data_IF_427419046221
#
_entry.id   IF_427419046221
#
_cell.length_a   1.000
_cell.length_b   1.000
_cell.length_c   1.000
_cell.angle_alpha   90.00
_cell.angle_beta   90.00
_cell.angle_gamma   90.00
#
_symmetry.space_group_name_H-M   'P 1'
#
loop_
_entity.id
_entity.type
_entity.pdbx_description
1 polymer ?
#
# COMPACT_ATOMS: atom_id res chain seq x y z
N UNK A 1 63.50 7.77 21.93
CA UNK A 1 62.04 6.88 21.49
C UNK A 1 61.54 6.47 22.71
N UNK A 2 60.00 6.43 22.40
CA UNK A 2 59.26 5.61 23.35
C UNK A 2 58.44 6.33 23.98
N UNK A 3 57.91 7.61 24.12
CA UNK A 3 56.75 8.45 25.19
C UNK A 3 55.79 9.36 23.89
N UNK A 4 55.83 9.54 23.08
CA UNK A 4 54.93 10.20 22.48
C UNK A 4 53.87 9.35 21.87
N UNK A 5 53.67 8.53 22.15
CA UNK A 5 52.47 7.40 20.79
C UNK A 5 51.48 7.06 21.95
N UNK A 6 51.23 7.03 23.34
CA UNK A 6 50.13 6.55 24.20
C UNK A 6 49.23 7.25 24.55
N UNK A 7 48.64 8.56 23.77
CA UNK A 7 47.66 8.85 24.08
C UNK A 7 47.11 9.54 22.55
N UNK A 8 46.88 8.66 21.20
CA UNK A 8 45.74 8.59 20.79
C UNK A 8 44.54 8.04 21.70
N UNK A 9 44.04 8.46 22.35
CA UNK A 9 42.54 8.35 22.92
C UNK A 9 42.02 7.97 22.23
N UNK A 10 41.18 6.85 22.81
CA UNK A 10 39.81 6.52 21.96
C UNK A 10 38.81 6.82 22.32
N UNK A 11 38.99 7.93 21.56
CA UNK A 11 37.45 8.66 21.66
C UNK A 11 36.60 7.97 20.93
N UNK A 12 36.14 6.79 21.68
CA UNK A 12 35.03 5.84 21.71
C UNK A 12 33.58 7.02 21.67
N UNK A 13 33.62 7.83 19.95
CA UNK A 13 32.58 8.57 20.23
C UNK A 13 31.26 7.39 20.52
N UNK A 14 30.72 7.57 21.87
CA UNK A 14 30.12 7.34 22.19
C UNK A 14 28.55 7.64 21.51
N UNK A 15 27.52 7.04 20.56
CA UNK A 15 26.60 7.58 19.58
C UNK A 15 25.46 7.71 20.50
N UNK A 16 25.35 9.09 21.40
CA UNK A 16 24.20 9.09 21.94
C UNK A 16 23.11 9.06 21.38
N UNK A 17 22.22 8.02 21.77
CA UNK A 17 20.71 8.43 20.71
C UNK A 17 20.28 9.78 21.37
N UNK A 18 19.64 9.73 20.48
CA UNK A 18 18.46 10.84 20.43
C UNK A 18 17.32 10.36 21.82
N UNK A 19 16.73 10.98 22.52
CA UNK A 19 15.60 10.25 23.26
C UNK A 19 14.42 9.78 21.84
N UNK A 20 14.21 10.18 21.05
CA UNK A 20 13.83 9.33 20.08
C UNK A 20 14.05 7.85 20.31
N UNK A 21 15.29 7.95 19.76
CA UNK A 21 15.90 6.86 19.26
C UNK A 21 16.19 5.73 20.64
N UNK A 22 16.07 6.54 21.67
CA UNK A 22 16.10 5.74 22.76
C UNK A 22 14.54 4.92 23.22
N UNK A 23 14.04 5.07 23.23
CA UNK A 23 12.47 4.87 22.81
C UNK A 23 12.76 2.90 22.92
N UNK A 24 12.09 2.62 23.95
CA UNK A 24 11.34 1.37 23.49
C UNK A 24 11.11 1.18 22.28
N UNK A 25 10.97 -0.05 21.12
CA UNK A 25 10.45 -0.48 19.77
C UNK A 25 8.59 -0.11 19.84
N UNK A 26 8.14 -0.63 20.89
CA UNK A 26 6.50 -0.50 21.27
C UNK A 26 6.36 0.74 21.38
N UNK A 27 6.88 1.38 22.09
CA UNK A 27 7.00 2.96 22.37
C UNK A 27 6.91 3.53 20.75
N UNK A 28 8.19 3.36 19.92
CA UNK A 28 8.03 4.15 18.82
C UNK A 28 7.21 3.54 18.01
N UNK A 29 6.69 2.77 17.97
CA UNK A 29 5.39 1.74 16.94
C UNK A 29 3.98 2.50 17.30
N UNK A 30 3.84 2.70 18.40
CA UNK A 30 2.73 3.42 18.92
C UNK A 30 2.99 4.89 18.43
N UNK A 31 3.50 5.70 18.72
CA UNK A 31 4.10 6.86 17.81
C UNK A 31 3.98 6.89 16.06
N UNK A 32 4.41 6.03 15.78
CA UNK A 32 3.71 5.82 14.28
C UNK A 32 2.40 5.76 13.73
N UNK A 33 1.83 4.76 14.83
CA UNK A 33 0.29 4.45 14.79
C UNK A 33 -0.31 5.48 15.07
N UNK A 34 0.19 6.35 15.93
CA UNK A 34 -0.83 7.90 16.14
C UNK A 34 -0.51 8.85 15.11
N UNK A 35 0.70 8.99 14.46
CA UNK A 35 0.95 9.79 13.24
C UNK A 35 1.67 9.25 12.12
N UNK A 36 1.06 8.32 11.31
CA UNK A 36 1.31 7.56 10.13
C UNK A 36 1.82 8.03 9.13
N UNK A 37 1.79 9.85 9.11
CA UNK A 37 2.27 10.33 8.03
C UNK A 37 3.52 10.92 8.69
N UNK A 38 3.66 10.43 9.47
CA UNK A 38 5.47 10.96 10.00
C UNK A 38 5.78 10.26 9.67
N UNK A 39 5.82 8.90 9.26
CA UNK A 39 6.78 7.49 8.97
C UNK A 39 7.43 7.91 7.94
N UNK A 40 7.33 8.49 7.18
CA UNK A 40 8.52 9.20 5.87
C UNK A 40 9.66 10.02 6.62
N UNK A 41 9.12 10.61 7.26
CA UNK A 41 10.61 11.60 7.84
C UNK A 41 11.00 10.91 9.16
N UNK A 42 10.25 10.06 9.84
CA UNK A 42 11.23 9.28 10.64
C UNK A 42 12.28 8.33 10.11
N UNK A 43 11.82 7.69 8.82
CA UNK A 43 12.67 6.91 8.22
C UNK A 43 13.61 7.06 7.11
N UNK A 44 13.43 8.79 7.33
CA UNK A 44 14.66 9.69 6.56
C UNK A 44 15.76 10.10 7.84
N UNK A 45 15.94 10.31 8.92
CA UNK A 45 16.19 10.83 10.04
C UNK A 45 16.95 10.18 10.86
N UNK A 46 17.06 8.82 10.75
CA UNK A 46 18.29 8.21 11.35
C UNK A 46 18.11 6.62 10.97
N UNK A 47 19.07 5.87 10.59
CA UNK A 47 18.83 4.47 10.96
C UNK A 47 18.30 3.78 11.60
N UNK A 48 18.48 4.19 12.95
CA UNK A 48 17.10 3.46 14.30
C UNK A 48 16.33 3.63 14.00
N UNK A 49 15.44 4.64 13.32
CA UNK A 49 14.22 5.42 13.31
C UNK A 49 13.86 4.46 12.08
N UNK A 50 14.59 4.48 10.79
CA UNK A 50 14.74 3.59 9.67
C UNK A 50 13.88 2.42 10.18
N UNK A 51 14.62 1.61 11.12
CA UNK A 51 14.65 0.39 11.09
C UNK A 51 13.22 -0.10 11.88
N UNK A 52 13.19 0.59 13.13
CA UNK A 52 11.99 1.07 13.52
C UNK A 52 10.60 1.28 12.85
N UNK A 53 10.40 2.12 12.08
CA UNK A 53 9.73 2.07 10.88
C UNK A 53 9.73 0.88 9.64
N UNK A 54 10.80 0.40 9.57
CA UNK A 54 10.54 -0.65 8.50
C UNK A 54 10.01 -2.02 9.42
N UNK A 55 10.54 -2.41 10.92
CA UNK A 55 10.19 -3.44 11.68
C UNK A 55 8.57 -2.69 11.88
N UNK A 56 8.11 -1.72 12.21
CA UNK A 56 6.57 -1.76 12.12
C UNK A 56 5.32 -2.05 10.85
N UNK A 57 6.34 -1.53 10.01
CA UNK A 57 5.45 -1.67 8.76
C UNK A 57 5.50 -3.60 8.47
N UNK A 58 6.67 -4.43 9.00
CA UNK A 58 5.96 -5.93 8.95
C UNK A 58 4.54 -6.38 9.86
N UNK A 59 4.49 -5.48 10.93
CA UNK A 59 3.64 -5.78 11.66
C UNK A 59 1.77 -5.93 10.57
N UNK A 60 1.32 -7.12 11.43
CA UNK A 60 0.42 -7.04 10.80
C UNK A 60 -1.44 -6.17 11.52
N UNK A 61 -0.37 -4.78 11.34
CA UNK A 61 -1.60 -3.69 12.98
C UNK A 61 -2.16 -3.01 11.69
N UNK A 62 -3.59 -3.36 11.99
CA UNK A 62 -5.01 -2.41 11.11
C UNK A 62 -4.70 -1.04 11.71
N UNK A 63 -3.99 -0.54 10.97
CA UNK A 63 -4.47 0.73 10.71
C UNK A 63 -4.94 0.93 9.58
N UNK A 64 -5.89 1.64 9.48
CA UNK A 64 -6.83 1.58 7.48
C UNK A 64 -5.85 2.91 6.98
N UNK A 65 -4.79 2.69 6.21
CA UNK A 65 -3.93 3.54 5.85
C UNK A 65 -4.71 3.90 3.69
N UNK A 66 -5.41 2.65 3.68
CA UNK A 66 -6.54 2.92 2.49
C UNK A 66 -7.70 3.34 2.63
N UNK A 67 -8.08 4.75 2.53
CA UNK A 67 -9.37 5.18 2.93
C UNK A 67 -10.73 4.83 1.42
N UNK A 68 -9.97 4.41 0.65
CA UNK A 68 -10.86 4.24 -0.74
C UNK A 68 -10.43 3.00 -1.39
N UNK A 69 -10.92 2.20 -2.27
CA UNK A 69 -10.63 0.93 -2.61
C UNK A 69 -11.48 1.55 -4.09
N UNK A 70 -10.46 1.49 -5.33
CA UNK A 70 -11.20 1.04 -7.20
C UNK A 70 -11.16 -0.34 -7.34
N UNK A 71 -11.68 -0.63 -7.99
CA UNK A 71 -11.88 -1.91 -8.67
C UNK A 71 -12.59 -2.20 -10.08
N UNK A 72 -11.65 -1.66 -10.92
CA UNK A 72 -11.77 -1.60 -12.31
C UNK A 72 -11.72 -3.42 -13.03
N UNK A 73 -12.67 -3.93 -13.52
CA UNK A 73 -12.85 -4.33 -14.22
C UNK A 73 -12.03 -4.08 -15.80
N UNK A 74 -11.55 -4.57 -16.44
CA UNK A 74 -11.32 -4.92 -17.89
C UNK A 74 -10.58 -5.37 -19.13
N UNK A 75 -10.79 -5.29 -20.34
CA UNK A 75 -10.56 -5.99 -21.36
C UNK A 75 -9.48 -5.87 -22.11
N UNK A 76 -8.68 -6.41 -22.21
CA UNK A 76 -7.97 -5.92 -23.86
C UNK A 76 -8.08 -4.95 -24.86
N UNK A 77 -9.43 -5.01 -25.49
CA UNK A 77 -10.60 -4.78 -26.69
C UNK A 77 -11.06 -3.22 -26.07
N UNK A 78 -10.61 -2.72 -24.76
CA UNK A 78 -11.21 -1.82 -24.34
C UNK A 78 -11.20 -0.31 -25.23
N UNK A 79 -9.88 -0.62 -26.19
CA UNK A 79 -9.57 0.43 -26.89
C UNK A 79 -10.40 0.75 -27.95
N UNK A 80 -10.88 -0.12 -28.73
CA UNK A 80 -12.12 0.71 -29.88
C UNK A 80 -13.17 1.26 -29.33
N UNK A 81 -13.33 2.67 -29.68
CA UNK A 81 -14.55 3.29 -29.20
C UNK A 81 -15.72 2.77 -30.22
N UNK A 82 -16.37 1.51 -29.95
CA UNK A 82 -17.51 1.34 -30.89
C UNK A 82 -17.27 -0.26 -31.29
N UNK A 83 -17.51 -0.80 -29.86
CA UNK A 83 -18.14 -2.40 -30.16
C UNK A 83 -17.38 -3.40 -29.05
N UNK A 84 -18.51 -3.79 -27.62
CA UNK A 84 -18.14 -4.78 -27.11
C UNK A 84 -17.57 -6.00 -27.77
N UNK A 85 -15.80 -6.27 -27.99
CA UNK A 85 -15.83 -7.44 -27.79
C UNK A 85 -15.26 -7.82 -26.81
N UNK A 86 -16.03 -8.73 -26.08
CA UNK A 86 -15.72 -9.94 -25.01
C UNK A 86 -14.59 -10.62 -25.40
N UNK A 87 -13.20 -10.44 -25.24
CA UNK A 87 -12.01 -10.72 -25.63
C UNK A 87 -11.81 -11.70 -24.33
N UNK A 88 -11.20 -13.20 -24.55
CA UNK A 88 -11.00 -14.24 -23.37
C UNK A 88 -10.33 -13.76 -22.14
N UNK A 89 -9.73 -12.46 -22.43
CA UNK A 89 -8.59 -12.10 -21.25
C UNK A 89 -8.84 -10.65 -20.31
N UNK A 90 -9.92 -10.96 -19.48
CA UNK A 90 -10.55 -10.41 -18.34
C UNK A 90 -9.42 -9.93 -17.59
N UNK A 91 -9.24 -8.19 -17.57
CA UNK A 91 -8.09 -8.34 -16.01
C UNK A 91 -8.88 -7.28 -15.12
N UNK A 92 -8.34 -7.27 -14.01
CA UNK A 92 -8.64 -6.07 -12.82
C UNK A 92 -7.67 -5.47 -12.65
N UNK A 93 -7.76 -4.49 -12.21
CA UNK A 93 -7.46 -2.97 -11.54
C UNK A 93 -7.56 -2.72 -10.62
N UNK A 94 -6.81 -2.73 -9.80
CA UNK A 94 -7.41 -1.91 -7.75
C UNK A 94 -6.33 -0.95 -8.04
N UNK A 95 -7.14 0.21 -7.26
CA UNK A 95 -6.74 1.03 -6.92
C UNK A 95 -6.72 1.69 -5.84
N UNK A 96 -5.94 1.78 -4.55
CA UNK A 96 -5.65 2.24 -3.43
C UNK A 96 -5.60 3.77 -3.01
N UNK A 97 -6.73 4.08 -2.60
CA UNK A 97 -6.38 5.50 -2.22
C UNK A 97 -6.11 5.48 -0.91
N UNK A 98 -4.84 6.54 -0.93
CA UNK A 98 -3.83 6.82 0.39
C UNK A 98 -3.84 7.65 0.60
N UNK A 99 -4.25 8.25 1.87
CA UNK A 99 -3.41 9.85 1.91
C UNK A 99 -1.72 10.03 1.99
N UNK A 100 -1.99 10.96 1.21
CA UNK A 100 -0.57 11.24 0.95
C UNK A 100 0.28 10.83 2.20
N UNK A 101 0.40 11.41 3.21
CA UNK A 101 1.54 11.39 4.42
C UNK A 101 1.59 9.69 4.67
N UNK A 102 0.49 9.00 4.30
CA UNK A 102 1.14 7.45 4.36
C UNK A 102 1.15 6.86 3.84
N UNK A 103 1.44 7.16 2.67
CA UNK A 103 1.77 6.32 1.08
C UNK A 103 3.20 5.36 1.12
N UNK A 104 3.96 5.84 2.15
CA UNK A 104 5.31 6.08 2.74
C UNK A 104 5.25 4.44 3.02
N UNK A 105 4.61 4.32 4.17
CA UNK A 105 4.27 3.25 5.26
C UNK A 105 3.14 2.16 4.19
N UNK A 106 1.97 2.44 3.64
CA UNK A 106 1.33 2.07 2.75
C UNK A 106 2.44 0.80 1.86
N UNK A 107 3.30 1.76 0.66
CA UNK A 107 4.67 1.12 -0.13
C UNK A 107 4.96 0.02 0.31
N UNK A 108 5.52 0.56 1.89
CA UNK A 108 7.06 -0.42 2.44
C UNK A 108 5.92 -1.90 2.88
N UNK A 109 4.82 -1.57 3.18
CA UNK A 109 4.22 -3.11 3.43
C UNK A 109 3.82 -3.49 2.76
N UNK A 110 3.40 -2.70 1.03
CA UNK A 110 2.57 -3.72 -0.04
C UNK A 110 4.11 -4.19 -0.63
N UNK A 111 5.15 -3.40 -0.88
CA UNK A 111 6.42 -4.17 -1.49
C UNK A 111 6.98 -5.64 -0.21
N UNK A 112 6.39 -5.50 0.78
CA UNK A 112 6.96 -6.81 1.34
C UNK A 112 5.94 -7.60 1.22
N UNK A 113 4.71 -7.79 1.02
CA UNK A 113 4.04 -8.67 1.00
C UNK A 113 3.71 -9.18 -0.63
N UNK A 114 3.99 -8.19 -1.25
CA UNK A 114 4.40 -8.71 -2.85
C UNK A 114 5.28 -8.09 -3.55
N UNK A 115 5.96 -8.71 -3.53
CA UNK A 115 7.40 -8.25 -3.76
C UNK A 115 7.88 -8.14 -5.14
N UNK A 116 6.64 -9.61 -5.81
CA UNK A 116 6.74 -9.69 -7.17
C UNK A 116 6.04 -8.79 -7.99
N UNK A 117 4.53 -8.46 -6.87
CA UNK A 117 3.78 -7.22 -7.62
C UNK A 117 3.97 -5.92 -7.76
N UNK A 118 5.24 -5.39 -6.83
CA UNK A 118 5.76 -4.44 -6.93
C UNK A 118 6.11 -3.80 -8.21
N UNK A 119 6.67 -3.84 -9.22
CA UNK A 119 6.94 -3.65 -11.05
C UNK A 119 5.76 -3.46 -11.62
N UNK A 120 4.24 -3.72 -10.98
CA UNK A 120 3.38 -3.75 -11.65
C UNK A 120 2.37 -2.63 -11.16
N UNK A 121 2.87 -2.11 -9.67
CA UNK A 121 2.32 -0.87 -9.13
C UNK A 121 2.81 0.80 -10.03
N UNK A 122 1.59 1.18 -10.48
CA UNK A 122 1.39 2.14 -10.95
C UNK A 122 1.64 3.48 -9.87
N UNK A 123 2.17 4.32 -10.01
CA UNK A 123 1.79 5.73 -9.02
C UNK A 123 1.30 7.02 -9.58
N UNK A 124 0.26 7.15 -9.43
CA UNK A 124 -0.96 8.68 -10.08
C UNK A 124 -1.14 9.10 -8.70
N UNK A 125 -0.47 10.45 -8.57
CA UNK A 125 -0.84 11.48 -8.08
C UNK A 125 -1.92 12.54 -8.28
N UNK A 126 -3.12 12.06 -8.13
CA UNK A 126 -4.68 12.99 -8.27
C UNK A 126 -5.01 14.08 -7.17
N UNK A 127 -4.21 14.00 -6.43
CA UNK A 127 -4.94 15.22 -5.84
C UNK A 127 -4.01 15.77 -4.41
N UNK A 128 -4.26 16.78 -3.81
CA UNK A 128 -3.51 17.15 -3.30
C UNK A 128 -3.17 16.37 -1.93
N UNK A 129 -4.12 15.29 -1.83
CA UNK A 129 -4.49 14.64 -0.43
C UNK A 129 -4.49 13.20 -0.30
N UNK A 130 -4.16 12.57 -1.65
CA UNK A 130 -4.31 11.45 -1.71
C UNK A 130 -3.34 11.28 -2.83
N UNK A 131 -2.76 9.98 -2.66
CA UNK A 131 -1.89 8.99 -3.65
C UNK A 131 -2.45 7.83 -4.22
N UNK A 132 -2.60 7.99 -5.58
CA UNK A 132 -3.20 6.39 -6.30
C UNK A 132 -2.39 5.26 -5.95
N UNK A 133 -2.58 4.11 -6.05
CA UNK A 133 -1.35 3.01 -6.13
C UNK A 133 -2.71 2.33 -7.02
N UNK A 134 -2.23 1.72 -8.41
CA UNK A 134 -2.74 1.20 -9.16
C UNK A 134 -2.09 -0.01 -9.30
N UNK A 135 -2.79 -1.62 -9.07
CA UNK A 135 -1.88 -2.48 -9.28
C UNK A 135 -3.27 -3.42 -10.31
N UNK A 136 -2.57 -3.98 -11.48
CA UNK A 136 -3.06 -4.48 -12.61
C UNK A 136 -2.74 -5.96 -12.31
N UNK A 137 -3.77 -6.92 -12.71
CA UNK A 137 -4.16 -7.98 -12.38
C UNK A 137 -4.53 -8.88 -13.79
N UNK A 138 -3.47 -9.79 -14.45
CA UNK A 138 -3.44 -9.76 -16.06
C UNK A 138 -4.76 -11.13 -16.49
N UNK A 139 -5.49 -11.68 -15.22
CA UNK A 139 -6.21 -12.15 -15.21
C UNK A 139 -7.28 -12.64 -14.01
N UNK A 140 -7.94 -13.07 -13.65
CA UNK A 140 -9.60 -12.93 -12.59
C UNK A 140 -8.74 -14.58 -11.88
N UNK A 141 -7.91 -15.26 -12.34
CA UNK A 141 -7.70 -16.26 -11.37
C UNK A 141 -6.45 -15.82 -10.60
N UNK A 142 -5.71 -14.71 -11.24
CA UNK A 142 -4.43 -13.84 -10.52
C UNK A 142 -4.92 -13.12 -10.16
N UNK A 143 -6.31 -12.37 -9.71
CA UNK A 143 -6.54 -11.43 -9.02
C UNK A 143 -7.53 -12.27 -8.20
N UNK A 144 -7.46 -13.50 -8.31
CA UNK A 144 -8.75 -13.96 -7.14
C UNK A 144 -7.60 -14.15 -6.13
N UNK A 145 -6.26 -14.89 -6.42
CA UNK A 145 -5.32 -15.57 -5.48
C UNK A 145 -4.22 -14.56 -5.01
N UNK A 146 -3.79 -13.37 -5.61
CA UNK A 146 -3.10 -12.05 -5.44
C UNK A 146 -4.21 -11.87 -3.65
N UNK A 147 -5.36 -11.09 -4.30
CA UNK A 147 -6.58 -10.65 -3.96
C UNK A 147 -6.19 -11.21 -2.04
N UNK A 148 -6.17 -12.81 -1.99
CA UNK A 148 -5.92 -13.11 -0.38
C UNK A 148 -4.75 -12.69 0.26
N UNK A 149 -3.77 -12.49 -0.46
CA UNK A 149 -2.51 -11.80 0.14
C UNK A 149 -3.04 -10.39 0.63
N UNK A 150 -3.79 -9.80 -0.32
CA UNK A 150 -3.71 -8.35 -0.28
C UNK A 150 -4.74 -7.92 0.65
N UNK A 151 -6.14 -8.55 0.90
CA UNK A 151 -7.32 -7.99 1.65
C UNK A 151 -6.80 -7.79 3.31
N UNK A 152 -6.20 -8.70 4.09
CA UNK A 152 -5.65 -9.05 5.20
C UNK A 152 -4.62 -7.59 5.67
N UNK A 153 -4.13 -7.50 4.13
CA UNK A 153 -3.13 -6.13 4.71
C UNK A 153 -3.69 -4.68 4.10
N UNK A 154 -4.89 -4.25 3.49
CA UNK A 154 -5.54 -3.08 3.20
C UNK A 154 -6.19 -2.77 4.39
N UNK A 155 -6.73 -3.85 5.33
CA UNK A 155 -7.48 -3.39 6.40
C UNK A 155 -8.63 -2.86 6.45
N UNK A 156 -9.55 -2.37 7.17
CA UNK A 156 -10.71 -1.62 6.76
C UNK A 156 -10.77 -0.78 5.73
N UNK A 157 -11.27 -0.39 4.77
CA UNK A 157 -11.33 0.81 3.92
C UNK A 157 -12.67 1.63 3.72
N UNK A 158 -12.72 2.75 4.05
CA UNK A 158 -14.17 3.71 4.29
C UNK A 158 -14.97 3.30 2.72
N UNK A 159 -14.39 3.34 1.80
CA UNK A 159 -15.30 3.08 0.57
C UNK A 159 -14.85 2.45 -0.57
N UNK A 160 -15.73 1.13 -1.18
CA UNK A 160 -15.42 0.53 -2.55
C UNK A 160 -15.77 0.77 -3.03
N UNK A 161 -15.32 1.38 -4.37
CA UNK A 161 -15.94 1.37 -5.94
C UNK A 161 -15.78 0.54 -6.61
N UNK A 162 -16.72 0.09 -7.68
CA UNK A 162 -16.64 -1.05 -8.43
C UNK A 162 -17.05 -0.28 -9.94
N UNK A 163 -16.07 -0.32 -10.64
CA UNK A 163 -16.31 -0.02 -12.31
C UNK A 163 -17.34 -1.01 -13.25
N UNK A 164 -18.11 -0.53 -14.21
CA UNK A 164 -19.11 -0.62 -15.00
C UNK A 164 -19.26 -1.66 -15.71
N UNK A 165 -18.14 -2.16 -16.45
CA UNK A 165 -18.07 -3.13 -17.67
C UNK A 165 -17.68 -4.44 -17.49
N UNK A 166 -18.48 -5.43 -16.79
CA UNK A 166 -18.01 -6.59 -16.42
C UNK A 166 -19.30 -8.16 -16.70
N UNK A 167 -18.36 -8.66 -17.20
CA UNK A 167 -19.28 -10.19 -17.47
C UNK A 167 -19.77 -10.93 -16.28
N UNK A 168 -20.55 -11.69 -16.51
CA UNK A 168 -21.19 -12.22 -15.31
C UNK A 168 -20.40 -13.09 -14.47
N UNK A 169 -18.97 -13.56 -15.23
CA UNK A 169 -17.87 -14.33 -14.19
C UNK A 169 -17.34 -13.32 -13.79
N UNK A 170 -16.70 -11.92 -14.51
CA UNK A 170 -16.30 -11.28 -13.66
C UNK A 170 -17.04 -10.04 -12.76
N UNK A 171 -17.93 -10.29 -12.39
CA UNK A 171 -18.90 -9.50 -11.85
C UNK A 171 -19.28 -10.48 -10.34
N UNK A 172 -19.09 -12.16 -10.82
CA UNK A 172 -18.68 -12.82 -9.39
C UNK A 172 -17.54 -12.79 -8.71
N UNK A 173 -16.48 -12.88 -9.78
CA UNK A 173 -14.83 -12.46 -8.95
C UNK A 173 -15.12 -11.38 -8.08
N UNK A 174 -15.54 -10.24 -8.84
CA UNK A 174 -15.36 -9.08 -7.94
C UNK A 174 -16.29 -8.91 -6.88
N UNK A 175 -17.17 -9.43 -6.63
CA UNK A 175 -17.91 -9.67 -5.64
C UNK A 175 -17.56 -10.42 -4.44
N UNK A 176 -17.09 -11.88 -4.71
CA UNK A 176 -16.17 -12.32 -3.59
C UNK A 176 -14.68 -11.47 -4.06
N UNK A 177 -14.47 -10.70 -3.98
CA UNK A 177 -12.98 -9.99 -3.69
C UNK A 177 -13.63 -8.95 -3.00
N UNK A 178 -14.82 -8.65 -3.17
CA UNK A 178 -15.19 -7.00 -2.33
C UNK A 178 -15.65 -7.64 -0.94
N UNK A 179 -16.40 -9.10 -0.97
CA UNK A 179 -16.95 -9.23 0.20
C UNK A 179 -15.71 -10.10 1.50
N UNK A 180 -14.66 -9.56 0.46
CA UNK A 180 -13.22 -10.30 1.58
C UNK A 180 -12.85 -8.85 2.33
N UNK A 181 -12.70 -7.62 2.00
CA UNK A 181 -12.76 -6.84 2.58
C UNK A 181 -13.53 -5.68 3.31
N UNK A 182 -13.30 -5.52 4.62
CA UNK A 182 -14.13 -5.16 5.65
C UNK A 182 -14.32 -3.41 5.08
N UNK A 183 -15.07 -3.30 4.77
CA UNK A 183 -16.03 -1.94 4.41
C UNK A 183 -16.87 -1.59 4.74
N UNK A 184 -16.51 0.35 4.99
CA UNK A 184 -18.32 0.87 5.46
C UNK A 184 -19.46 0.58 4.66
N UNK A 185 -18.84 1.19 3.34
CA UNK A 185 -19.89 1.45 2.38
C UNK A 185 -19.21 0.52 0.89
N UNK A 186 -20.12 -0.24 0.13
CA UNK A 186 -19.90 -0.07 -1.31
C UNK A 186 -20.66 1.02 -2.04
N UNK A 187 -20.33 1.09 -3.49
CA UNK A 187 -20.51 2.00 -4.30
C UNK A 187 -20.63 1.13 -5.95
N UNK A 188 -21.34 1.04 -6.33
CA UNK A 188 -21.27 0.24 -7.64
C UNK A 188 -21.77 1.06 -8.45
N UNK A 189 -20.64 1.43 -9.38
CA UNK A 189 -21.04 2.83 -10.45
C UNK A 189 -21.78 2.27 -11.18
N UNK A 190 -22.63 2.65 -11.59
CA UNK A 190 -23.46 2.85 -12.65
C UNK A 190 -23.49 4.02 -13.79
N UNK A 191 -22.37 4.18 -14.64
CA UNK A 191 -22.60 5.21 -15.56
C UNK A 191 -23.54 4.93 -16.29
N UNK A 192 -24.29 6.04 -16.36
CA UNK A 192 -25.43 6.12 -18.08
C UNK A 192 -24.84 5.97 -19.20
N UNK A 193 -25.82 5.08 -20.31
CA UNK A 193 -24.94 5.14 -21.39
C UNK A 193 -25.51 5.96 -22.04
N UNK A 194 -24.59 6.99 -22.22
CA UNK A 194 -25.11 7.94 -23.20
C UNK A 194 -24.60 7.46 -24.92
#
# INVERSE_FOLDING_TARGET
>A
GDQLVSNLAECSIEKKFSPFESLPPECAWKIIEYAPESAGDLRLTSSVLRTRVDEYARQNKIIPLCEELGIDPGSDTDLFEGGCVYGDRAWIKAQFFVRSGCSILFTLRLRRKLPHLTKRITFEAFFIRNVIFSLKFDSLPEAEREWERLVDYIGPVKHVTVGYYMTNTTKAVIRKLVEKVQHKTITWETRPVY
#
